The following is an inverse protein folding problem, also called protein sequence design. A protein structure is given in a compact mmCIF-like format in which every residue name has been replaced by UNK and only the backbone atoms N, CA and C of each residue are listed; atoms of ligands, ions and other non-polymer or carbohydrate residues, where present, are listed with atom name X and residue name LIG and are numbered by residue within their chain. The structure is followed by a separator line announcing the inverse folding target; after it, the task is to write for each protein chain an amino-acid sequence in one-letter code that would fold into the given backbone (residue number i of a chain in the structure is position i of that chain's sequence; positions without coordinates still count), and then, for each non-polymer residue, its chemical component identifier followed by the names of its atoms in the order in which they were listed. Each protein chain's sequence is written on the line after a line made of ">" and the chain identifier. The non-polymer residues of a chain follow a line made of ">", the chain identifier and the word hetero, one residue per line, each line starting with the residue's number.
data_IF_554530256662
#
_entry.id   IF_554530256662
#
_cell.length_a   1.000
_cell.length_b   1.000
_cell.length_c   1.000
_cell.angle_alpha   90.00
_cell.angle_beta   90.00
_cell.angle_gamma   90.00
#
_symmetry.space_group_name_H-M   'P 1'
#
loop_
_entity.id
_entity.type
_entity.pdbx_description
1 polymer ?
#
# COMPACT_ATOMS: atom_id res chain seq x y z
N UNK A 1 -14.34 6.23 -10.80
CA UNK A 1 -14.31 4.74 -10.71
C UNK A 1 -14.72 3.58 -12.03
N UNK A 2 -14.50 2.54 -11.78
CA UNK A 2 -14.35 1.90 -12.96
C UNK A 2 -15.81 0.58 -12.73
N UNK A 3 -15.86 0.17 -14.03
CA UNK A 3 -17.07 -0.54 -14.11
C UNK A 3 -16.64 -2.47 -14.43
N UNK A 4 -16.52 -3.08 -13.42
CA UNK A 4 -16.56 -4.05 -13.60
C UNK A 4 -17.81 -5.40 -14.08
N UNK A 5 -17.39 -6.82 -14.14
CA UNK A 5 -18.44 -7.41 -14.12
C UNK A 5 -19.58 -6.90 -12.96
N UNK A 6 -19.29 -6.88 -11.89
CA UNK A 6 -20.39 -7.33 -10.97
C UNK A 6 -20.71 -5.51 -10.45
N UNK A 7 -20.48 -4.51 -11.44
CA UNK A 7 -20.75 -3.39 -10.94
C UNK A 7 -19.66 -2.20 -10.64
N UNK A 8 -19.73 -1.05 -10.56
CA UNK A 8 -18.84 0.00 -9.96
C UNK A 8 -18.22 -0.66 -8.54
N UNK A 9 -16.34 -0.75 -9.03
CA UNK A 9 -15.64 -0.56 -8.14
C UNK A 9 -14.60 0.03 -7.58
N UNK A 10 -14.17 0.36 -6.73
CA UNK A 10 -12.82 1.11 -6.11
C UNK A 10 -11.85 0.52 -5.63
N UNK A 11 -10.46 0.17 -5.84
CA UNK A 11 -9.82 -0.08 -5.07
C UNK A 11 -8.46 1.01 -4.25
N UNK A 12 -8.98 0.36 -2.86
CA UNK A 12 -7.97 1.45 -2.03
C UNK A 12 -6.75 1.10 -1.99
N UNK A 13 -5.57 2.01 -2.31
CA UNK A 13 -4.46 1.96 -1.89
C UNK A 13 -3.57 2.46 -0.66
N UNK A 14 -3.29 1.56 -0.08
CA UNK A 14 -2.97 1.84 1.38
C UNK A 14 -1.63 1.34 1.57
N UNK A 15 -0.96 2.93 2.05
CA UNK A 15 0.45 2.77 2.66
C UNK A 15 -0.15 2.92 4.41
N UNK A 16 0.37 2.04 5.51
CA UNK A 16 0.66 2.13 6.94
C UNK A 16 1.84 1.59 7.28
N UNK A 17 2.15 2.14 8.25
CA UNK A 17 3.74 1.84 9.53
C UNK A 17 3.62 0.19 9.59
N UNK A 18 4.58 0.19 10.70
CA UNK A 18 4.38 -1.17 11.18
C UNK A 18 3.59 -1.97 12.51
N UNK A 19 2.75 -0.74 13.06
CA UNK A 19 1.61 -0.68 13.97
C UNK A 19 0.64 -0.59 13.27
N UNK A 20 0.10 -0.43 12.08
CA UNK A 20 -0.81 -0.44 10.78
C UNK A 20 -1.29 0.58 10.99
N UNK A 21 -0.96 2.14 11.39
CA UNK A 21 -1.39 3.07 11.16
C UNK A 21 -1.00 3.09 9.68
N UNK A 22 -2.19 4.39 9.53
CA UNK A 22 -2.35 4.79 8.08
C UNK A 22 -1.33 5.76 7.90
N UNK A 23 -1.12 6.00 6.63
CA UNK A 23 0.30 7.12 6.17
C UNK A 23 -0.26 7.73 5.24
N UNK A 24 -0.69 6.70 3.77
CA UNK A 24 -1.26 7.12 2.79
C UNK A 24 -2.37 6.43 2.00
N UNK A 25 -3.60 7.27 1.85
CA UNK A 25 -4.20 6.69 1.20
C UNK A 25 -4.75 7.31 -0.46
N UNK A 26 -4.82 6.44 -1.45
CA UNK A 26 -5.16 6.44 -2.49
C UNK A 26 -6.28 5.85 -3.02
N UNK A 27 -7.21 6.34 -4.06
CA UNK A 27 -8.49 5.53 -4.85
C UNK A 27 -8.06 5.56 -5.84
N UNK A 28 -8.42 4.37 -6.83
CA UNK A 28 -8.55 3.72 -8.13
C UNK A 28 -9.56 3.53 -9.02
N UNK A 29 -10.13 3.59 -9.97
CA UNK A 29 -10.96 2.46 -10.76
C UNK A 29 -10.99 0.91 -10.26
N UNK A 30 -11.63 -0.22 -9.86
CA UNK A 30 -10.92 -0.85 -8.90
C UNK A 30 -10.57 -1.99 -10.34
N UNK A 31 -10.70 -1.89 -11.60
CA UNK A 31 -10.08 -2.78 -12.47
C UNK A 31 -8.21 -2.49 -12.93
N UNK A 32 -7.83 -1.44 -12.53
CA UNK A 32 -6.83 -1.13 -12.46
C UNK A 32 -5.83 -1.32 -11.99
N UNK A 33 -4.23 -2.02 -12.05
CA UNK A 33 -3.18 -2.41 -11.90
C UNK A 33 -2.85 -1.87 -10.61
N UNK A 34 -2.38 -2.45 -9.52
CA UNK A 34 -1.82 -1.52 -8.57
C UNK A 34 -0.15 -1.32 -8.62
N UNK A 35 0.52 -1.78 -9.19
CA UNK A 35 1.93 -1.32 -9.71
C UNK A 35 2.08 0.21 -10.24
N UNK A 36 0.96 0.53 -10.81
CA UNK A 36 1.14 2.12 -11.33
C UNK A 36 1.00 2.91 -10.03
N UNK A 37 -0.14 2.68 -9.24
CA UNK A 37 -0.17 3.73 -8.00
C UNK A 37 1.02 3.59 -6.73
N UNK A 38 2.14 2.55 -7.14
CA UNK A 38 3.39 2.47 -5.73
C UNK A 38 3.50 3.98 -5.67
N UNK A 39 3.99 4.77 -6.56
CA UNK A 39 4.84 5.71 -6.50
C UNK A 39 4.27 7.07 -6.08
N UNK A 40 2.98 7.25 -6.76
CA UNK A 40 1.91 8.23 -5.57
C UNK A 40 1.75 7.74 -4.63
N UNK A 41 1.36 6.64 -3.63
CA UNK A 41 1.06 6.00 -2.70
C UNK A 41 2.59 6.57 -2.06
N UNK A 42 3.89 6.35 -2.35
CA UNK A 42 5.04 6.46 -1.15
C UNK A 42 4.56 7.97 -1.77
N UNK A 43 4.90 9.00 -2.60
CA UNK A 43 4.87 10.25 -2.65
C UNK A 43 3.83 11.14 -1.55
N UNK A 44 2.91 10.48 -1.48
CA UNK A 44 1.50 10.92 0.00
C UNK A 44 2.00 10.47 1.08
N UNK A 45 2.88 9.64 1.47
CA UNK A 45 3.55 9.97 2.90
C UNK A 45 4.08 11.36 2.96
N UNK A 46 3.65 11.45 4.49
CA UNK A 46 4.34 12.58 5.18
C UNK A 46 3.94 12.31 6.80
N UNK A 47 5.46 12.04 7.37
CA UNK A 47 5.05 11.86 9.07
C UNK A 47 5.43 12.65 9.17
N UNK A 48 5.22 13.74 10.20
CA UNK A 48 5.87 14.40 11.20
C UNK A 48 6.68 14.34 11.96
N UNK A 49 7.66 15.01 12.27
CA UNK A 49 8.59 15.03 13.53
C UNK A 49 7.99 14.87 14.43
N UNK A 50 8.64 14.39 15.94
CA UNK A 50 8.01 14.21 16.86
C UNK A 50 7.84 16.07 17.23
N UNK A 51 7.08 16.45 18.06
CA UNK A 51 7.31 18.24 18.70
C UNK A 51 8.49 18.63 19.16
N UNK A 52 8.98 19.69 18.64
CA UNK A 52 10.07 20.44 19.12
C UNK A 52 11.02 19.78 18.46
N UNK A 53 11.36 19.38 17.42
CA UNK A 53 12.16 18.37 16.54
C UNK A 53 12.34 19.25 15.20
N UNK A 54 13.16 20.38 14.85
CA UNK A 54 13.30 20.90 13.43
C UNK A 54 13.62 19.82 12.28
N UNK A 55 12.91 20.36 11.21
CA UNK A 55 13.35 19.19 9.44
C UNK A 55 11.45 18.78 9.45
N UNK A 56 12.07 18.58 8.08
CA UNK A 56 11.20 18.49 6.88
C UNK A 56 10.73 17.24 7.56
N UNK A 57 9.24 16.75 7.06
CA UNK A 57 8.46 15.80 7.24
C UNK A 57 9.46 14.53 6.51
N UNK A 58 9.00 13.09 7.27
CA UNK A 58 9.39 11.78 6.75
C UNK A 58 8.64 11.50 5.52
N UNK A 59 9.06 11.17 4.79
CA UNK A 59 8.80 10.72 3.75
C UNK A 59 9.02 9.01 2.75
N UNK A 60 10.31 8.82 3.60
CA UNK A 60 11.41 7.47 2.89
C UNK A 60 11.07 6.43 3.64
N UNK A 61 9.96 5.48 3.73
CA UNK A 61 10.20 4.60 4.83
C UNK A 61 11.82 3.78 4.97
N UNK A 62 12.19 3.21 5.53
CA UNK A 62 13.01 2.11 5.92
C UNK A 62 13.19 1.07 5.47
N UNK A 63 11.79 0.94 4.87
CA UNK A 63 11.85 -0.58 4.66
C UNK A 63 10.54 -0.92 3.81
N UNK A 64 10.11 -1.26 2.65
CA UNK A 64 8.37 -1.59 1.95
C UNK A 64 8.24 -3.17 1.91
N UNK A 65 7.43 -3.49 2.32
CA UNK A 65 6.66 -4.21 2.35
C UNK A 65 5.23 -5.10 1.36
N UNK A 66 5.50 -5.41 0.36
CA UNK A 66 4.55 -5.32 -1.04
C UNK A 66 3.80 -6.75 -1.02
N UNK A 67 2.24 -6.85 -1.15
CA UNK A 67 1.96 -8.32 -2.12
C UNK A 67 2.50 -8.64 -3.25
N UNK A 68 2.01 -9.37 -4.31
CA UNK A 68 2.10 -9.82 -5.28
C UNK A 68 1.80 -8.69 -6.49
N UNK A 69 0.35 -8.64 -5.91
CA UNK A 69 0.10 -6.81 -7.19
C UNK A 69 1.22 -6.11 -7.27
N UNK A 70 2.42 -5.69 -6.34
CA UNK A 70 3.55 -4.55 -6.72
C UNK A 70 4.44 -5.71 -6.80
N UNK A 71 4.72 -6.92 -7.97
CA UNK A 71 5.60 -7.66 -7.88
C UNK A 71 5.85 -7.18 -9.48
N UNK A 72 5.92 -6.53 -10.35
CA UNK A 72 6.39 -5.84 -11.23
C UNK A 72 7.70 -5.08 -11.10
N UNK A 73 8.24 -5.50 -12.19
CA UNK A 73 10.12 -4.84 -12.26
C UNK A 73 9.75 -3.19 -12.24
N UNK A 74 9.02 -2.84 -12.99
CA UNK A 74 9.09 -1.17 -12.69
C UNK A 74 8.77 -0.81 -11.30
N UNK A 75 8.23 -1.43 -10.64
CA UNK A 75 8.20 -1.46 -9.02
C UNK A 75 9.36 -1.42 -8.46
N UNK A 76 10.03 -2.50 -8.73
CA UNK A 76 11.39 -2.59 -7.92
C UNK A 76 12.42 -1.98 -8.53
N UNK A 77 12.48 -1.60 -9.71
CA UNK A 77 13.18 -0.69 -10.11
C UNK A 77 12.96 0.79 -9.64
N UNK A 78 12.14 1.26 -9.18
CA UNK A 78 11.67 2.28 -8.64
C UNK A 78 11.90 2.88 -7.14
N UNK A 79 12.40 1.76 -6.62
CA UNK A 79 12.35 1.44 -4.97
C UNK A 79 13.61 1.27 -5.00
N UNK A 80 14.48 0.47 -5.99
CA UNK A 80 15.82 0.61 -5.99
C UNK A 80 16.31 2.00 -6.10
N UNK A 81 15.55 2.42 -7.01
CA UNK A 81 16.46 4.25 -7.59
C UNK A 81 15.62 5.14 -6.38
N UNK A 82 15.08 4.79 -5.60
CA UNK A 82 14.84 5.29 -4.23
C UNK A 82 15.48 5.32 -3.03
N UNK A 83 16.00 3.83 -3.49
CA UNK A 83 17.04 3.73 -2.35
C UNK A 83 15.99 2.49 -0.95
N UNK A 84 14.91 2.18 -1.43
CA UNK A 84 14.08 1.78 -0.74
C UNK A 84 14.33 0.21 -0.42
N UNK A 85 14.70 -0.18 0.37
CA UNK A 85 15.14 -1.66 1.00
C UNK A 85 13.48 -2.50 0.62
N UNK A 86 13.32 -3.46 0.20
CA UNK A 86 12.09 -3.62 -0.08
C UNK A 86 11.84 -4.88 0.20
N UNK A 87 10.48 -5.92 0.31
CA UNK A 87 10.43 -7.33 0.78
C UNK A 87 8.65 -7.91 -0.53
N UNK A 88 8.98 -8.26 -1.36
CA UNK A 88 7.82 -8.38 -2.90
C UNK A 88 7.79 -9.58 -2.94
N UNK A 89 6.84 -10.78 -2.93
CA UNK A 89 7.48 -12.13 -3.52
C UNK A 89 7.14 -12.04 -4.84
N UNK A 90 7.79 -12.92 -5.40
CA UNK A 90 7.22 -13.12 -7.18
C UNK A 90 5.85 -13.93 -7.42
N UNK A 91 5.33 -13.34 -8.58
CA UNK A 91 4.31 -14.21 -9.13
C UNK A 91 4.57 -15.36 -9.93
N UNK A 92 3.92 -15.78 -9.92
CA UNK A 92 4.34 -17.53 -10.07
C UNK A 92 4.90 -17.53 -12.11
N UNK A 93 4.39 -16.80 -12.20
CA UNK A 93 4.58 -16.56 -14.05
C UNK A 93 6.24 -15.43 -14.06
N UNK A 94 6.25 -14.81 -13.01
CA UNK A 94 7.61 -13.95 -12.98
C UNK A 94 8.68 -15.82 -12.61
N UNK A 95 8.26 -16.41 -11.40
CA UNK A 95 9.31 -17.34 -11.05
C UNK A 95 9.11 -18.30 -12.36
N UNK A 96 8.51 -18.90 -13.10
CA UNK A 96 8.45 -19.37 -14.46
C UNK A 96 9.69 -19.55 -15.00
N UNK A 97 9.14 -17.67 -15.53
CA UNK A 97 10.01 -17.01 -16.71
C UNK A 97 11.59 -16.75 -16.16
N UNK A 98 11.70 -16.82 -15.09
CA UNK A 98 13.16 -16.80 -14.32
C UNK A 98 13.99 -18.04 -14.13
N UNK A 99 12.98 -19.39 -13.81
CA UNK A 99 13.44 -20.57 -14.55
C UNK A 99 13.87 -20.54 -15.83
N UNK A 100 13.15 -20.48 -16.85
CA UNK A 100 13.19 -20.38 -17.88
C UNK A 100 14.98 -20.32 -18.68
N UNK A 101 15.36 -18.54 -17.93
CA UNK A 101 16.30 -17.72 -18.81
C UNK A 101 17.46 -18.13 -17.70
N UNK A 102 17.52 -18.68 -16.03
CA UNK A 102 18.41 -19.45 -15.37
C UNK A 102 18.73 -18.25 -14.76
N UNK A 103 18.06 -17.15 -14.38
CA UNK A 103 17.88 -15.94 -13.65
C UNK A 103 18.18 -16.26 -12.09
N UNK A 104 18.95 -15.42 -11.11
CA UNK A 104 19.00 -15.54 -9.76
C UNK A 104 17.57 -14.83 -9.28
N UNK A 105 17.00 -15.78 -8.17
CA UNK A 105 15.67 -15.29 -7.33
C UNK A 105 15.93 -13.72 -6.58
N UNK A 106 15.24 -12.91 -7.09
CA UNK A 106 15.21 -11.81 -6.04
C UNK A 106 15.26 -12.20 -4.35
N UNK A 107 15.62 -11.39 -3.81
CA UNK A 107 16.15 -11.73 -2.24
C UNK A 107 14.89 -11.86 -1.78
N UNK A 108 14.54 -12.46 -0.96
CA UNK A 108 13.39 -12.64 -0.48
C UNK A 108 13.37 -13.29 1.42
N UNK A 109 13.09 -12.27 2.14
CA UNK A 109 12.69 -12.02 3.26
C UNK A 109 11.53 -12.47 4.34
N UNK A 110 11.49 -14.08 4.31
CA UNK A 110 10.05 -14.53 5.13
C UNK A 110 9.76 -13.91 6.47
N UNK A 111 10.44 -13.45 7.14
CA UNK A 111 10.41 -13.37 8.44
C UNK A 111 9.36 -11.74 8.40
N UNK A 112 10.39 -11.09 7.50
CA UNK A 112 10.32 -9.38 7.70
C UNK A 112 8.41 -9.43 6.77
N UNK A 113 8.18 -10.57 5.65
CA UNK A 113 7.22 -10.72 4.68
C UNK A 113 6.25 -10.87 6.08
N UNK A 114 6.37 -11.29 6.90
CA UNK A 114 4.54 -11.65 7.95
C UNK A 114 4.45 -10.52 8.49
N UNK A 115 5.30 -9.39 8.85
CA UNK A 115 5.28 -8.33 9.39
C UNK A 115 4.16 -7.24 8.81
N UNK A 116 3.49 -7.88 7.10
CA UNK A 116 3.31 -7.20 5.79
C UNK A 116 1.69 -7.46 7.05
N UNK A 117 1.29 -8.43 7.79
CA UNK A 117 -0.06 -8.45 8.31
C UNK A 117 -0.14 -7.02 9.08
N UNK A 118 0.53 -6.32 9.27
CA UNK A 118 0.08 -4.77 9.86
C UNK A 118 -0.98 -4.11 8.59
N UNK A 119 -0.56 -4.22 7.65
CA UNK A 119 -1.20 -3.78 6.79
C UNK A 119 -3.15 -4.34 6.91
N UNK A 120 -3.08 -5.88 6.77
CA UNK A 120 -4.29 -6.53 6.52
C UNK A 120 -5.44 -6.03 7.85
N UNK A 121 -4.87 -6.04 9.10
CA UNK A 121 -5.23 -5.07 10.23
C UNK A 121 -5.77 -3.87 10.06
N UNK A 122 -4.99 -3.03 9.49
CA UNK A 122 -5.32 -1.99 9.81
C UNK A 122 -6.55 -1.41 8.64
N UNK A 123 -6.54 -2.65 7.45
CA UNK A 123 -7.74 -2.65 6.21
C UNK A 123 -8.91 -3.00 7.12
N UNK A 124 -8.83 -4.04 7.40
CA UNK A 124 -9.65 -5.01 8.53
C UNK A 124 -10.24 -3.56 9.55
N UNK A 125 -9.56 -3.02 10.29
CA UNK A 125 -10.18 -1.57 11.11
C UNK A 125 -10.79 -0.93 10.74
N UNK A 126 -10.13 -0.08 9.49
CA UNK A 126 -10.90 0.59 8.83
C UNK A 126 -12.26 0.42 8.09
N UNK A 127 -12.18 -0.95 7.63
CA UNK A 127 -13.75 -1.45 7.79
C UNK A 127 -14.71 -1.72 8.74
N UNK A 128 -14.29 -1.67 9.74
CA UNK A 128 -15.28 -1.90 11.30
C UNK A 128 -16.29 -0.22 10.89
N UNK A 129 -15.37 0.88 10.28
CA UNK A 129 -16.71 1.90 9.78
C UNK A 129 -17.58 1.65 8.72
N UNK A 130 -18.83 1.79 8.72
CA UNK A 130 -20.02 1.21 7.94
C UNK A 130 -19.85 2.09 6.69
N UNK A 131 -19.36 3.52 6.44
CA UNK A 131 -19.29 4.00 5.73
C UNK A 131 -17.69 3.68 4.70
N UNK A 132 -16.88 3.36 5.52
CA UNK A 132 -15.64 2.74 4.82
C UNK A 132 -16.00 1.38 4.26
N UNK A 133 -16.64 0.37 4.53
CA UNK A 133 -16.97 -0.97 4.65
C UNK A 133 -18.28 -1.32 3.66
N UNK A 134 -19.80 -0.56 3.26
CA UNK A 134 -20.28 -0.71 2.51
C UNK A 134 -20.35 0.27 1.47
N UNK A 135 -19.31 1.03 1.20
CA UNK A 135 -19.03 2.26 0.29
C UNK A 135 -20.47 2.29 -0.04
N UNK A 136 -21.31 3.71 0.85
CA UNK A 136 -22.37 4.14 0.17
C UNK A 136 -22.16 5.14 -0.29
N UNK A 137 -20.49 6.01 -0.62
CA UNK A 137 -20.71 6.79 -1.89
C UNK A 137 -19.71 6.29 -2.76
N UNK A 138 -20.66 6.77 -4.01
CA UNK A 138 -20.61 6.97 -5.56
C UNK A 138 -19.53 7.75 -5.96
N UNK A 139 -19.10 8.31 -5.54
CA UNK A 139 -17.97 9.64 -5.68
C UNK A 139 -16.47 9.24 -4.94
N UNK A 140 -15.46 8.51 -5.67
CA UNK A 140 -14.02 8.58 -5.54
C UNK A 140 -13.77 9.71 -4.87
N UNK A 141 -13.62 10.75 -5.01
CA UNK A 141 -13.37 11.58 -3.77
C UNK A 141 -13.69 11.66 -2.41
N UNK A 142 -15.31 11.54 -2.70
CA UNK A 142 -15.99 11.41 -0.98
C UNK A 142 -15.35 10.09 -0.08
N UNK A 143 -15.28 8.97 -0.85
CA UNK A 143 -15.20 7.49 -0.64
C UNK A 143 -13.62 7.99 0.02
N UNK A 144 -12.50 8.45 -0.34
CA UNK A 144 -11.52 8.90 -0.24
C UNK A 144 -11.47 9.44 1.13
N UNK A 145 -12.18 10.65 0.74
CA UNK A 145 -12.57 11.79 2.40
C UNK A 145 -13.03 11.07 3.59
N UNK A 146 -14.16 9.88 3.13
CA UNK A 146 -14.29 8.79 4.41
C UNK A 146 -13.28 8.10 5.00
N UNK A 147 -12.36 7.71 4.03
CA UNK A 147 -11.10 6.67 4.47
C UNK A 147 -10.05 7.45 5.36
N UNK A 148 -9.78 8.93 4.73
CA UNK A 148 -9.03 9.47 5.81
C UNK A 148 -9.48 10.22 7.18
N UNK A 149 -10.81 10.31 7.10
CA UNK A 149 -11.34 10.58 7.82
C UNK A 149 -11.49 9.57 9.09
N UNK A 150 -11.58 8.22 8.88
CA UNK A 150 -11.57 7.20 9.42
C UNK A 150 -9.92 7.23 9.81
N UNK A 151 -8.96 7.13 9.00
CA UNK A 151 -7.73 7.09 9.47
C UNK A 151 -7.22 7.21 10.68
N UNK A 152 -7.15 8.43 11.53
CA UNK A 152 -6.99 8.95 12.53
C UNK A 152 -7.52 7.89 13.65
N UNK A 153 -8.76 7.51 13.85
CA UNK A 153 -9.55 7.19 14.66
C UNK A 153 -8.85 5.38 15.04
N UNK A 154 -8.73 4.89 13.89
CA UNK A 154 -7.81 3.71 13.90
C UNK A 154 -6.55 3.94 14.31
N UNK A 155 -5.85 4.83 14.92
CA UNK A 155 -4.67 5.10 15.51
C UNK A 155 -4.53 3.95 16.28
N UNK A 156 -3.76 3.13 17.11
CA UNK A 156 -3.86 2.93 18.68
C UNK A 156 -3.89 4.13 19.70
N UNK A 157 -4.62 4.05 20.73
CA UNK A 157 -4.16 4.75 21.58
C UNK A 157 -2.91 4.69 22.00
N UNK A 158 -1.65 5.30 22.47
CA UNK A 158 -0.74 5.27 22.96
C UNK A 158 -0.26 4.85 24.45
#
# INVERSE_FOLDING_TARGET
>A
MGRGRGGFSTKVHLACDGRGRPLSVLVSAGQRNEAPQLEAVLDAIRVARPAGTAGRPRKRPERLLADRGYAHDSCRCLLRRRGIPHVIPERTDQKERRRRRGGRPPSFDAEAYRRRNAVERCVGRLKQWRGVATRYEKRASNYRAMVLIASPMVWPSS
#
